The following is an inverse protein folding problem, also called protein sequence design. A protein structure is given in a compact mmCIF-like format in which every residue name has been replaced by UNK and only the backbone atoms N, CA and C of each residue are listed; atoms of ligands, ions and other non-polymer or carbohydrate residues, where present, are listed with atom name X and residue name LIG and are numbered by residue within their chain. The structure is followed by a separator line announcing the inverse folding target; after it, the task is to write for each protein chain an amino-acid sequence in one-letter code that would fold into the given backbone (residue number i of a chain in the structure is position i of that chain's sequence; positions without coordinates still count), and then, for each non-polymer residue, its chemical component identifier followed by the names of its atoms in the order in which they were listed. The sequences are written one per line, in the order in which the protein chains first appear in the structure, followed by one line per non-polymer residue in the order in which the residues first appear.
data_IF_833334837010
#
_entry.id   IF_833334837010
#
_cell.length_a   1.000
_cell.length_b   1.000
_cell.length_c   1.000
_cell.angle_alpha   90.00
_cell.angle_beta   90.00
_cell.angle_gamma   90.00
#
_symmetry.space_group_name_H-M   'P 1'
#
loop_
_entity.id
_entity.type
_entity.pdbx_description
1 polymer ?
#
# COMPACT_ATOMS: atom_id res chain seq x y z
N UNK A 1 9.54 26.50 -1.51
CA UNK A 1 9.50 24.52 -1.23
C UNK A 1 8.67 24.59 0.18
N UNK A 2 7.63 23.97 -0.47
CA UNK A 2 6.37 24.10 -0.03
C UNK A 2 6.65 22.73 1.17
N UNK A 3 6.91 22.27 2.42
CA UNK A 3 7.12 21.30 3.31
C UNK A 3 5.29 20.99 3.81
N UNK A 4 4.53 21.26 3.47
CA UNK A 4 3.42 20.80 3.44
C UNK A 4 2.65 20.12 2.23
N UNK A 5 3.49 19.75 1.50
CA UNK A 5 3.16 18.76 0.59
C UNK A 5 3.88 17.47 0.22
N UNK A 6 4.88 17.82 1.08
CA UNK A 6 5.69 16.51 1.47
C UNK A 6 5.18 15.25 2.76
N UNK A 7 4.87 16.20 3.67
CA UNK A 7 4.02 15.88 5.28
C UNK A 7 2.91 14.36 4.34
N UNK A 8 2.70 14.92 3.54
CA UNK A 8 0.99 14.09 2.88
C UNK A 8 1.65 12.62 1.79
N UNK A 9 2.89 12.84 1.88
CA UNK A 9 3.96 11.31 1.16
C UNK A 9 4.11 10.21 1.74
N UNK A 10 3.99 10.29 3.34
CA UNK A 10 4.34 9.19 4.22
C UNK A 10 2.71 8.64 4.74
N UNK A 11 1.48 8.86 4.67
CA UNK A 11 0.76 8.20 4.97
C UNK A 11 0.12 7.07 3.99
N UNK A 12 0.76 6.24 3.33
CA UNK A 12 0.35 5.36 2.26
C UNK A 12 1.35 3.94 2.50
N UNK A 13 0.34 3.05 2.24
CA UNK A 13 1.44 1.70 2.13
C UNK A 13 2.53 1.70 1.21
N UNK A 14 3.18 1.15 1.28
CA UNK A 14 4.24 0.62 0.45
C UNK A 14 5.14 -0.40 0.85
N UNK A 15 5.67 -1.87 -0.03
CA UNK A 15 6.46 -2.82 -0.02
C UNK A 15 7.46 -2.17 0.29
N UNK A 16 8.53 -3.32 1.23
CA UNK A 16 9.84 -2.85 1.69
C UNK A 16 10.84 -2.90 0.63
N UNK A 17 11.92 -2.39 0.51
CA UNK A 17 12.76 -2.41 -0.18
C UNK A 17 13.51 -3.86 -0.78
N UNK A 18 12.93 -4.32 0.42
CA UNK A 18 14.00 -6.08 0.27
C UNK A 18 13.26 -6.86 -0.39
N UNK A 19 11.88 -6.55 -0.22
CA UNK A 19 10.47 -8.06 -0.65
C UNK A 19 10.57 -7.54 -2.18
N UNK A 20 10.40 -5.82 -2.28
CA UNK A 20 10.80 -5.89 -4.12
C UNK A 20 11.83 -6.75 -4.60
N UNK A 21 13.14 -6.47 -3.94
CA UNK A 21 14.36 -7.19 -4.47
C UNK A 21 14.09 -8.48 -4.86
N UNK A 22 13.50 -8.88 -3.53
CA UNK A 22 13.30 -10.18 -3.60
C UNK A 22 12.18 -11.51 -4.83
N UNK A 23 11.47 -10.73 -4.82
CA UNK A 23 10.31 -11.13 -6.14
C UNK A 23 10.70 -10.92 -7.22
N UNK A 24 11.68 -9.66 -7.68
CA UNK A 24 12.13 -9.31 -9.14
C UNK A 24 13.16 -10.50 -9.18
N UNK A 25 13.03 -11.46 -10.20
CA UNK A 25 13.30 -12.73 -11.14
C UNK A 25 14.17 -12.56 -12.33
N UNK A 26 14.94 -13.01 -12.56
CA UNK A 26 15.37 -13.10 -14.36
C UNK A 26 14.06 -14.01 -14.74
N UNK A 27 14.42 -14.25 -16.38
CA UNK A 27 13.38 -15.23 -17.05
C UNK A 27 11.80 -15.42 -16.70
N UNK A 28 11.37 -13.94 -16.37
CA UNK A 28 9.95 -13.67 -16.22
C UNK A 28 9.79 -12.03 -16.99
N UNK A 29 8.23 -11.71 -17.04
CA UNK A 29 7.70 -10.47 -17.41
C UNK A 29 7.73 -9.97 -16.10
N UNK A 30 7.75 -8.41 -15.78
CA UNK A 30 7.09 -7.97 -15.03
C UNK A 30 5.98 -7.59 -15.46
N UNK A 31 5.01 -6.95 -14.83
CA UNK A 31 3.57 -6.78 -15.36
C UNK A 31 2.92 -5.39 -14.14
N UNK A 32 3.49 -4.47 -14.17
CA UNK A 32 3.02 -3.13 -13.80
C UNK A 32 1.58 -2.33 -14.31
N UNK A 33 1.16 -2.77 -13.40
CA UNK A 33 -0.64 -1.22 -13.55
C UNK A 33 -1.15 -0.83 -12.49
N UNK A 34 -1.15 0.77 -12.47
CA UNK A 34 -1.21 2.18 -11.99
C UNK A 34 -3.06 2.63 -12.09
N UNK A 35 -3.60 2.75 -10.75
CA UNK A 35 -4.96 3.13 -11.07
C UNK A 35 -5.10 4.24 -10.63
N UNK A 36 -5.87 5.34 -10.73
CA UNK A 36 -6.63 6.81 -9.92
C UNK A 36 -7.81 6.02 -9.19
N UNK A 37 -8.23 5.97 -8.48
CA UNK A 37 -9.66 5.57 -8.09
C UNK A 37 -9.72 6.68 -6.35
N UNK A 38 -10.72 7.27 -6.36
CA UNK A 38 -11.93 7.70 -5.57
C UNK A 38 -12.92 6.68 -4.80
N UNK A 39 -12.23 6.87 -3.44
CA UNK A 39 -13.23 5.61 -2.40
C UNK A 39 -14.44 6.58 -2.31
N UNK A 40 -15.31 6.34 -1.47
CA UNK A 40 -17.00 6.42 -0.34
C UNK A 40 -16.59 7.56 0.25
N UNK A 41 -15.40 7.47 1.16
CA UNK A 41 -14.58 8.40 1.96
C UNK A 41 -14.46 9.91 1.52
N UNK A 42 -14.41 10.29 -0.20
CA UNK A 42 -14.10 11.35 -0.81
C UNK A 42 -11.88 11.41 -0.74
N UNK A 43 -11.44 10.02 -0.27
CA UNK A 43 -10.04 10.03 -0.64
C UNK A 43 -10.03 9.51 -2.18
N UNK A 44 -8.86 10.60 -3.03
CA UNK A 44 -8.35 9.84 -4.18
C UNK A 44 -7.15 9.49 -3.88
N UNK A 45 -7.01 8.14 -4.45
CA UNK A 45 -5.49 6.66 -4.17
C UNK A 45 -5.22 6.67 -5.62
N UNK A 46 -3.87 6.69 -5.48
CA UNK A 46 -2.91 6.04 -6.30
C UNK A 46 -2.79 4.49 -6.12
N UNK A 47 -3.26 3.72 -6.81
CA UNK A 47 -2.61 2.12 -6.24
C UNK A 47 -2.20 1.89 -7.29
N UNK A 48 -0.60 1.13 -6.86
CA UNK A 48 0.35 0.41 -7.46
C UNK A 48 0.24 -1.04 -7.71
N UNK A 49 0.06 -1.82 -8.58
CA UNK A 49 -0.33 -3.27 -8.93
C UNK A 49 0.99 -4.07 -9.64
N UNK A 50 1.44 -4.76 -9.08
CA UNK A 50 2.48 -5.75 -9.58
C UNK A 50 2.19 -6.84 -9.32
N UNK A 51 2.65 -8.04 -10.75
CA UNK A 51 3.07 -9.27 -11.39
C UNK A 51 3.61 -9.45 -11.59
N UNK A 52 3.86 -10.90 -11.33
CA UNK A 52 4.94 -11.30 -12.18
C UNK A 52 4.70 -12.60 -13.18
N UNK A 53 5.06 -12.68 -14.22
CA UNK A 53 4.63 -14.36 -14.83
C UNK A 53 5.21 -15.49 -14.08
N UNK A 54 4.09 -16.75 -14.33
CA UNK A 54 4.58 -17.80 -13.87
C UNK A 54 4.41 -18.84 -15.01
N UNK A 55 5.78 -19.32 -14.37
CA UNK A 55 6.07 -20.53 -15.47
C UNK A 55 4.75 -21.81 -15.66
N UNK A 56 4.35 -22.66 -16.91
CA UNK A 56 3.69 -23.35 -17.13
C UNK A 56 4.53 -25.26 -16.08
N UNK A 57 3.54 -25.50 -15.52
CA UNK A 57 4.13 -26.83 -14.99
C UNK A 57 3.87 -28.01 -16.68
N UNK A 58 5.45 -28.48 -16.91
CA UNK A 58 5.74 -28.78 -18.12
C UNK A 58 6.23 -28.42 -19.16
N UNK A 59 6.76 -26.68 -18.86
CA UNK A 59 7.09 -25.94 -19.89
C UNK A 59 8.82 -26.28 -19.84
N UNK A 60 9.02 -26.90 -21.11
CA UNK A 60 10.92 -27.22 -21.01
C UNK A 60 11.81 -25.68 -21.28
N UNK A 61 10.89 -24.88 -21.56
CA UNK A 61 11.95 -23.86 -21.81
C UNK A 61 11.83 -22.98 -20.06
N UNK A 62 13.36 -22.43 -19.81
CA UNK A 62 13.14 -21.67 -18.42
C UNK A 62 12.84 -20.39 -18.62
N UNK A 63 12.24 -19.77 -19.77
CA UNK A 63 11.54 -18.29 -19.76
C UNK A 63 10.17 -18.61 -19.96
N UNK A 64 9.39 -17.65 -19.04
CA UNK A 64 8.21 -17.27 -19.06
C UNK A 64 7.48 -15.68 -19.28
N UNK A 65 8.12 -15.44 -20.42
CA UNK A 65 7.70 -14.11 -20.86
C UNK A 65 6.12 -13.86 -21.63
N UNK A 66 5.72 -13.19 -21.05
CA UNK A 66 4.10 -12.87 -21.51
C UNK A 66 4.41 -12.10 -23.25
N UNK A 67 2.87 -11.79 -24.29
CA UNK A 67 3.35 -10.99 -25.10
C UNK A 67 3.67 -9.99 -24.92
N UNK A 68 3.62 -9.07 -25.72
CA UNK A 68 2.52 -7.81 -25.61
C UNK A 68 1.34 -7.47 -25.10
N UNK A 69 0.43 -8.23 -26.45
CA UNK A 69 -1.08 -8.30 -26.81
C UNK A 69 -1.40 -8.84 -25.45
N UNK A 70 -0.48 -9.90 -24.35
CA UNK A 70 -1.22 -10.43 -23.39
C UNK A 70 -0.87 -9.38 -22.22
N UNK A 71 0.12 -8.80 -22.35
CA UNK A 71 0.65 -7.90 -21.19
C UNK A 71 -0.21 -6.61 -20.99
N UNK A 72 -0.67 -6.23 -22.29
CA UNK A 72 -2.11 -5.44 -22.59
C UNK A 72 -3.39 -5.69 -22.15
N UNK A 73 -3.81 -6.97 -22.20
CA UNK A 73 -5.07 -7.87 -21.71
C UNK A 73 -5.14 -7.63 -20.27
N UNK A 74 -3.98 -8.49 -19.81
CA UNK A 74 -3.72 -8.25 -17.88
C UNK A 74 -3.98 -6.88 -17.61
N UNK A 75 -2.71 -6.06 -18.28
CA UNK A 75 -2.96 -4.55 -17.68
C UNK A 75 -4.51 -4.10 -17.09
N UNK A 76 -5.41 -4.18 -18.45
CA UNK A 76 -6.72 -4.03 -18.80
C UNK A 76 -7.66 -4.66 -17.50
N UNK A 77 -7.61 -6.34 -17.15
CA UNK A 77 -8.20 -6.71 -16.18
C UNK A 77 -7.35 -6.12 -14.65
N UNK A 78 -6.35 -6.12 -14.27
CA UNK A 78 -5.78 -5.71 -13.58
C UNK A 78 -6.79 -4.36 -12.75
N UNK A 79 -7.16 -3.19 -13.96
CA UNK A 79 -7.11 -1.85 -13.91
C UNK A 79 -8.96 -1.88 -13.31
N UNK A 80 -9.65 -2.48 -13.90
CA UNK A 80 -10.61 -3.21 -13.78
C UNK A 80 -10.91 -3.82 -12.80
N UNK A 81 -10.58 -4.24 -12.12
CA UNK A 81 -10.72 -5.06 -10.53
C UNK A 81 -10.35 -4.32 -9.53
N UNK A 82 -9.32 -3.55 -9.45
CA UNK A 82 -8.89 -2.52 -8.64
C UNK A 82 -9.59 -1.46 -8.68
N UNK A 83 -9.90 -0.67 -9.70
CA UNK A 83 -11.20 0.14 -9.77
C UNK A 83 -12.75 -0.12 -8.74
N UNK A 84 -12.93 -1.45 -9.33
CA UNK A 84 -14.01 -2.01 -9.11
C UNK A 84 -14.45 -2.34 -7.39
N UNK A 85 -13.38 -2.77 -6.76
CA UNK A 85 -13.04 -3.36 -5.24
C UNK A 85 -12.94 -1.92 -4.51
N UNK A 86 -11.74 -0.79 -5.25
CA UNK A 86 -11.50 0.65 -4.34
C UNK A 86 -12.67 1.59 -4.30
N UNK A 87 -13.79 1.64 -5.44
CA UNK A 87 -14.60 1.93 -5.38
C UNK A 87 -15.90 1.97 -4.34
N UNK A 88 -16.26 0.93 -4.57
CA UNK A 88 -17.03 0.30 -3.36
C UNK A 88 -16.59 0.30 -1.63
N UNK A 89 -15.83 0.94 -1.46
CA UNK A 89 -14.88 0.09 -0.15
C UNK A 89 -14.78 1.47 0.33
N UNK A 90 -15.00 2.03 2.07
CA UNK A 90 -14.33 3.17 2.50
C UNK A 90 -12.67 2.89 3.11
N UNK A 91 -11.98 3.44 2.84
CA UNK A 91 -10.83 3.41 3.39
C UNK A 91 -10.09 2.15 4.49
N UNK A 92 -11.14 1.97 5.79
CA UNK A 92 -10.99 0.99 6.54
C UNK A 92 -10.69 -0.04 5.90
N UNK A 93 -12.11 -0.30 4.97
CA UNK A 93 -12.18 -1.65 4.76
C UNK A 93 -11.10 -2.41 3.28
N UNK A 94 -10.62 -0.64 2.80
CA UNK A 94 -9.89 -1.07 1.51
C UNK A 94 -8.32 -1.55 2.13
N UNK A 95 -8.33 -0.93 3.62
CA UNK A 95 -7.07 -1.73 4.42
C UNK A 95 -6.62 -2.73 4.98
N UNK A 96 -7.97 -3.23 5.05
CA UNK A 96 -8.70 -4.83 6.08
C UNK A 96 -8.31 -5.71 4.44
N UNK A 97 -8.79 -5.42 3.63
CA UNK A 97 -8.27 -6.29 2.74
C UNK A 97 -6.72 -6.70 2.06
N UNK A 98 -6.47 -5.58 1.53
CA UNK A 98 -4.92 -4.81 1.69
C UNK A 98 -3.77 -6.29 2.34
N UNK A 99 -4.26 -6.37 3.46
CA UNK A 99 -3.26 -7.36 4.59
C UNK A 99 -3.56 -8.90 4.28
N UNK A 100 -5.08 -9.62 4.01
CA UNK A 100 -4.55 -10.78 3.54
C UNK A 100 -5.04 -10.55 2.39
N UNK A 101 -4.08 -9.60 1.21
CA UNK A 101 -4.00 -9.89 -0.34
C UNK A 101 -5.02 -10.34 -1.03
N UNK A 102 -6.30 -10.10 -0.74
CA UNK A 102 -7.31 -10.49 -1.23
C UNK A 102 -7.85 -9.81 -2.44
N UNK A 103 -7.71 -8.60 -2.99
CA UNK A 103 -7.51 -8.01 -4.13
C UNK A 103 -6.57 -8.67 -5.33
N UNK A 104 -5.44 -9.12 -4.68
CA UNK A 104 -4.01 -9.63 -5.46
C UNK A 104 -4.74 -11.35 -5.79
N UNK A 105 -5.05 -12.01 -5.05
CA UNK A 105 -6.01 -13.32 -5.12
C UNK A 105 -6.96 -13.21 -6.48
N UNK A 106 -7.74 -12.18 -6.13
CA UNK A 106 -9.17 -12.38 -7.12
C UNK A 106 -8.17 -11.46 -8.86
N UNK A 107 -7.18 -11.18 -8.82
CA UNK A 107 -6.55 -10.80 -9.97
C UNK A 107 -6.30 -12.07 -10.54
N UNK A 108 -5.53 -12.78 -10.02
CA UNK A 108 -4.73 -13.80 -10.16
C UNK A 108 -5.71 -14.90 -11.08
N UNK A 109 -6.71 -15.50 -10.04
CA UNK A 109 -8.13 -16.07 -10.84
C UNK A 109 -8.78 -15.46 -12.10
N UNK A 110 -9.00 -13.79 -12.12
CA UNK A 110 -9.76 -13.49 -13.46
C UNK A 110 -8.51 -13.47 -14.72
N UNK A 111 -6.87 -13.93 -14.05
CA UNK A 111 -6.44 -13.54 -15.21
C UNK A 111 -5.46 -15.12 -15.51
N UNK A 112 -5.98 -16.07 -15.08
CA UNK A 112 -5.43 -17.24 -15.17
C UNK A 112 -6.22 -17.86 -16.65
N UNK A 113 -7.04 -17.35 -16.88
CA UNK A 113 -7.29 -17.39 -18.43
C UNK A 113 -6.67 -16.64 -20.02
N UNK A 114 -5.52 -16.32 -19.00
CA UNK A 114 -5.02 -15.85 -20.27
C UNK A 114 -3.58 -15.95 -20.58
N UNK A 115 -2.54 -15.87 -19.26
CA UNK A 115 -1.54 -16.36 -18.31
C UNK A 115 -1.56 -16.62 -16.99
N UNK A 116 -0.85 -17.46 -16.47
CA UNK A 116 -0.56 -18.17 -15.10
C UNK A 116 0.24 -16.78 -14.90
N UNK A 117 -0.49 -16.24 -13.70
CA UNK A 117 0.49 -14.98 -12.67
C UNK A 117 1.37 -15.37 -11.74
N UNK A 118 2.21 -15.23 -10.98
CA UNK A 118 2.59 -15.22 -9.46
C UNK A 118 2.90 -13.77 -8.57
N UNK A 119 2.62 -14.25 -7.38
CA UNK A 119 2.97 -12.98 -6.71
C UNK A 119 2.42 -11.74 -7.01
N UNK A 120 1.12 -11.18 -7.02
CA UNK A 120 0.13 -10.57 -7.30
C UNK A 120 -0.01 -9.54 -6.20
N UNK A 121 0.74 -8.61 -5.84
CA UNK A 121 0.57 -7.79 -4.74
C UNK A 121 0.10 -6.14 -5.35
N UNK A 122 -0.33 -5.35 -4.42
CA UNK A 122 -0.34 -3.78 -4.47
C UNK A 122 1.13 -3.41 -3.74
N UNK A 123 1.97 -3.24 -4.75
CA UNK A 123 3.13 -2.55 -4.36
C UNK A 123 2.91 -1.45 -3.29
N UNK A 124 2.49 -0.19 -4.20
CA UNK A 124 1.91 1.18 -3.18
C UNK A 124 0.92 1.82 -3.30
N UNK A 125 0.47 2.42 -2.23
CA UNK A 125 -0.77 3.06 -2.27
C UNK A 125 -0.89 4.38 -1.41
N UNK A 126 -0.77 5.55 -2.65
CA UNK A 126 -0.32 6.48 -2.62
C UNK A 126 -2.10 7.58 -2.55
N UNK A 127 -1.87 8.63 -1.32
CA UNK A 127 -3.18 9.59 -0.77
C UNK A 127 -2.68 10.69 -1.56
N UNK A 128 -3.56 10.82 -2.83
CA UNK A 128 -3.32 12.24 -4.00
C UNK A 128 -3.63 13.25 -3.12
N UNK A 129 -5.10 13.21 -3.05
CA UNK A 129 -6.10 14.30 -2.32
C UNK A 129 -6.47 13.40 -0.67
N UNK A 130 -6.53 14.19 -0.14
CA UNK A 130 -7.65 13.95 1.08
C UNK A 130 -8.50 15.15 1.06
N UNK A 131 -9.86 14.47 2.01
CA UNK A 131 -10.82 15.41 1.61
C UNK A 131 -10.49 16.40 2.85
N UNK A 132 -11.76 17.04 3.11
CA UNK A 132 -11.48 17.85 3.98
C UNK A 132 -11.73 17.14 5.66
N UNK A 133 -11.30 18.00 6.33
CA UNK A 133 -11.30 17.13 7.98
C UNK A 133 -12.61 17.32 8.46
N UNK A 134 -12.94 15.99 8.56
CA UNK A 134 -14.77 16.23 9.58
C UNK A 134 -14.03 15.83 10.55
N UNK A 135 -14.75 16.17 12.03
CA UNK A 135 -14.54 15.59 13.28
C UNK A 135 -15.13 14.52 13.39
N UNK A 136 -16.62 14.62 13.07
CA UNK A 136 -17.65 13.56 12.98
C UNK A 136 -17.29 12.16 12.64
N UNK A 137 -16.66 11.99 11.06
CA UNK A 137 -16.40 10.71 10.75
C UNK A 137 -14.88 10.80 11.24
N UNK A 138 -13.84 11.45 11.98
CA UNK A 138 -12.69 10.66 13.00
C UNK A 138 -12.79 10.67 13.99
N UNK A 139 -14.45 10.44 14.34
CA UNK A 139 -14.55 9.68 16.19
C UNK A 139 -15.12 8.58 15.54
N UNK A 140 -16.37 8.15 14.71
CA UNK A 140 -16.44 6.52 14.10
C UNK A 140 -15.04 6.03 13.68
N UNK A 141 -14.56 6.70 13.27
CA UNK A 141 -12.87 6.08 13.08
C UNK A 141 -12.27 5.45 14.12
N UNK A 142 -12.28 6.16 15.27
CA UNK A 142 -11.42 6.22 16.30
C UNK A 142 -11.86 5.48 17.40
N UNK A 143 -13.31 5.19 17.84
CA UNK A 143 -14.52 4.71 18.70
C UNK A 143 -14.05 3.44 19.09
N UNK A 144 -12.86 2.46 18.33
CA UNK A 144 -12.93 1.44 18.64
C UNK A 144 -11.78 0.41 19.41
N UNK A 145 -11.09 1.45 19.65
CA UNK A 145 -9.91 1.72 20.62
C UNK A 145 -10.39 1.58 21.86
N UNK A 146 -10.79 0.29 22.44
CA UNK A 146 -10.94 0.00 23.58
C UNK A 146 -9.48 1.01 24.45
N UNK A 147 -9.52 1.67 25.41
CA UNK A 147 -8.89 2.28 25.93
C UNK A 147 -7.67 1.50 26.93
N UNK A 148 -6.80 1.00 26.14
CA UNK A 148 -6.15 0.51 27.51
C UNK A 148 -4.76 1.65 27.33
N UNK A 149 -5.14 2.76 28.89
CA UNK A 149 -5.04 3.75 29.42
C UNK A 149 -3.26 3.94 29.29
N UNK A 150 -2.91 4.97 28.16
CA UNK A 150 -1.64 5.20 28.85
C UNK A 150 -1.49 6.01 30.06
N UNK A 151 -0.81 5.16 30.84
CA UNK A 151 -0.60 5.78 32.45
C UNK A 151 0.52 6.73 31.92
N UNK A 152 0.30 8.36 32.26
CA UNK A 152 0.94 9.17 32.63
C UNK A 152 2.17 8.76 33.02
N UNK A 153 2.92 8.55 32.21
CA UNK A 153 4.26 8.47 33.09
C UNK A 153 4.93 9.97 32.77
N UNK A 154 4.27 10.21 34.40
CA UNK A 154 5.17 11.83 34.62
C UNK A 154 6.63 11.48 34.58
N UNK A 155 6.69 12.71 33.44
CA UNK A 155 8.15 13.25 33.43
C UNK A 155 8.99 13.84 34.85
N UNK A 156 10.25 12.69 35.23
CA UNK A 156 10.55 13.07 36.57
C UNK A 156 10.79 14.26 36.70
N UNK A 157 10.56 16.01 37.22
CA UNK A 157 10.64 17.35 37.64
C UNK A 157 12.39 16.98 37.44
N UNK A 158 12.87 18.42 36.85
CA UNK A 158 14.42 19.08 36.37
C UNK A 158 14.92 18.67 37.43
N UNK A 159 15.96 18.03 37.56
CA UNK A 159 17.09 18.93 38.55
C UNK A 159 17.37 20.18 38.66
N UNK A 160 16.80 20.75 39.92
CA UNK A 160 17.15 22.29 39.86
C UNK A 160 18.79 21.98 40.35
N UNK A 161 19.89 22.21 39.99
CA UNK A 161 21.36 22.26 40.68
C UNK A 161 22.71 21.95 39.81
N UNK A 162 22.26 21.94 38.92
CA UNK A 162 23.88 22.23 38.22
C UNK A 162 24.39 23.34 37.31
N UNK A 163 24.82 24.67 38.21
CA UNK A 163 24.82 25.57 37.68
C UNK A 163 25.57 26.59 39.24
N UNK A 164 26.41 26.12 39.53
CA UNK A 164 27.49 26.32 40.83
C UNK A 164 28.72 25.53 40.41
N UNK A 165 29.91 25.81 39.82
CA UNK A 165 30.89 25.00 40.26
C UNK A 165 31.78 24.83 38.83
N UNK A 166 31.83 26.18 37.97
CA UNK A 166 33.33 26.42 37.41
C UNK A 166 33.53 27.61 37.09
N UNK A 167 33.72 28.00 37.89
CA UNK A 167 34.69 29.74 37.90
C UNK A 167 35.45 29.44 39.16
N UNK A 168 36.48 29.51 39.14
CA UNK A 168 37.56 30.83 39.93
C UNK A 168 38.10 29.92 40.80
N UNK A 169 39.09 28.96 40.80
CA UNK A 169 40.80 29.16 41.60
C UNK A 169 41.42 27.82 41.62
#
# INVERSE_FOLDING_TARGET
MDFTTDKLRSMGMDFTTDKLRSMVRKWQTLIEAHVDVKTSDGFTLRMFCIAFTKKRQGQIKRTAYAQSSQIRTIRRKMVEIMAREASSCDLKDLVAKFIPEAIGKDIEKACQGIYPLQNVAIRKVKVLKAPKFDLTKLMEVHGDYTEEVPVKVERPAEIPGAEAAEATA
#
